data_IF_024834177777
#
_entry.id   IF_024834177777
#
_cell.length_a   1.000
_cell.length_b   1.000
_cell.length_c   1.000
_cell.angle_alpha   90.00
_cell.angle_beta   90.00
_cell.angle_gamma   90.00
#
_symmetry.space_group_name_H-M   'P 1'
#
loop_
_entity.id
_entity.type
_entity.pdbx_description
1 polymer ?
#
# COMPACT_ATOMS: atom_id res chain seq x y z
N UNK A 1 26.40 10.29 4.11
CA UNK A 1 25.05 9.80 5.14
C UNK A 1 24.31 11.06 5.48
N UNK A 2 24.39 11.86 6.14
CA UNK A 2 23.47 12.74 6.35
C UNK A 2 22.39 13.33 5.47
N UNK A 3 22.26 13.00 4.40
CA UNK A 3 21.45 13.19 3.01
C UNK A 3 20.57 11.91 3.35
N UNK A 4 21.18 10.66 2.95
CA UNK A 4 19.96 9.57 3.12
C UNK A 4 19.51 9.40 4.65
N UNK A 5 19.83 10.16 5.62
CA UNK A 5 18.76 10.12 6.59
C UNK A 5 17.66 11.03 6.31
N UNK A 6 18.48 12.70 6.12
CA UNK A 6 17.14 13.35 6.03
C UNK A 6 16.12 13.28 5.04
N UNK A 7 16.69 11.99 3.70
CA UNK A 7 15.60 11.64 2.56
C UNK A 7 14.56 10.37 3.04
N UNK A 8 15.16 9.86 3.82
CA UNK A 8 14.44 8.76 4.90
C UNK A 8 13.84 9.35 5.97
N UNK A 9 13.47 10.16 6.75
CA UNK A 9 12.95 10.76 7.64
C UNK A 9 11.79 12.04 6.63
N UNK A 10 12.06 12.30 5.48
CA UNK A 10 11.24 12.95 4.80
C UNK A 10 10.17 12.08 4.05
N UNK A 11 10.61 10.76 3.92
CA UNK A 11 9.79 9.75 3.19
C UNK A 11 9.24 8.47 3.71
N UNK A 12 9.41 8.81 5.01
CA UNK A 12 8.90 7.56 6.17
C UNK A 12 7.54 6.75 5.38
N UNK A 13 6.58 7.73 5.13
CA UNK A 13 5.31 7.02 4.54
C UNK A 13 5.76 6.20 3.82
N UNK A 14 6.59 6.32 2.52
CA UNK A 14 6.53 5.75 1.47
C UNK A 14 7.73 4.42 1.58
N UNK A 15 8.56 4.45 2.34
CA UNK A 15 9.58 3.54 2.84
C UNK A 15 8.67 2.39 3.72
N UNK A 16 7.75 2.88 4.82
CA UNK A 16 6.88 1.94 5.20
C UNK A 16 6.21 1.21 4.52
N UNK A 17 4.97 2.01 3.56
CA UNK A 17 4.27 1.24 2.84
C UNK A 17 5.63 0.27 1.22
N UNK A 18 6.39 0.84 1.04
CA UNK A 18 7.36 -0.46 0.18
C UNK A 18 8.28 -1.47 1.00
N UNK A 19 8.19 -1.33 2.50
CA UNK A 19 8.75 -2.52 2.67
C UNK A 19 7.70 -3.41 3.44
N UNK A 20 6.49 -3.11 3.06
CA UNK A 20 5.25 -3.94 3.10
C UNK A 20 5.22 -4.55 2.48
N UNK A 21 5.38 -3.53 0.75
CA UNK A 21 5.15 -4.38 -0.02
C UNK A 21 5.97 -5.11 -0.65
N UNK A 22 7.50 -5.17 -0.31
CA UNK A 22 8.69 -6.15 -0.18
C UNK A 22 8.24 -7.17 0.79
N UNK A 23 7.45 -7.35 1.67
CA UNK A 23 7.62 -8.60 2.16
C UNK A 23 5.92 -9.36 1.43
N UNK A 24 5.27 -8.55 0.98
CA UNK A 24 4.28 -9.44 0.22
C UNK A 24 4.93 -9.80 -1.08
N UNK A 25 6.22 -9.59 -1.97
CA UNK A 25 6.79 -10.18 -3.05
C UNK A 25 7.41 -11.26 -2.25
N UNK A 26 7.76 -11.41 -1.41
CA UNK A 26 8.54 -12.41 -0.78
C UNK A 26 8.07 -13.37 -0.44
N UNK A 27 6.79 -13.39 0.17
CA UNK A 27 5.46 -13.99 0.41
C UNK A 27 5.24 -15.01 -0.49
N UNK A 28 4.88 -14.09 -2.30
CA UNK A 28 4.38 -14.77 -3.49
C UNK A 28 5.75 -15.67 -3.83
N UNK A 29 6.87 -14.85 -3.87
CA UNK A 29 7.78 -16.15 -4.35
C UNK A 29 8.37 -17.29 -3.72
N UNK A 30 7.82 -17.05 -2.14
CA UNK A 30 7.90 -18.07 -1.64
C UNK A 30 6.57 -19.56 -1.79
N UNK A 31 5.78 -19.29 -2.73
CA UNK A 31 4.60 -19.92 -3.00
C UNK A 31 3.52 -19.55 -2.01
N UNK A 32 3.92 -18.91 -1.24
CA UNK A 32 2.44 -18.19 -0.55
C UNK A 32 1.70 -16.92 -0.97
N UNK A 33 1.24 -17.16 -2.15
CA UNK A 33 0.92 -16.25 -3.23
C UNK A 33 -0.48 -15.02 -2.35
N UNK A 34 -1.44 -16.54 -1.61
CA UNK A 34 -2.53 -15.68 -1.09
C UNK A 34 -2.37 -15.03 0.07
N UNK A 35 -1.15 -15.09 0.55
CA UNK A 35 -0.86 -14.11 2.01
C UNK A 35 -0.11 -13.16 1.06
N UNK A 36 0.96 -13.22 0.22
CA UNK A 36 1.45 -12.27 -0.47
C UNK A 36 0.37 -11.00 -0.95
N UNK A 37 -0.80 -11.35 -1.76
CA UNK A 37 -2.02 -10.45 -1.91
C UNK A 37 -2.84 -10.14 -0.81
N UNK A 38 -2.95 -10.92 0.03
CA UNK A 38 -3.20 -10.22 1.75
C UNK A 38 -2.49 -9.17 1.98
N UNK A 39 -1.37 -9.63 2.11
CA UNK A 39 -0.38 -8.46 2.97
C UNK A 39 -0.34 -7.38 1.90
N UNK A 40 0.05 -7.56 0.29
CA UNK A 40 -0.26 -6.33 -0.82
C UNK A 40 -1.25 -5.56 -0.51
N UNK A 41 -2.71 -6.28 -0.59
CA UNK A 41 -4.03 -5.28 -0.66
C UNK A 41 -3.79 -4.52 1.04
N UNK A 42 -3.13 -5.06 2.04
CA UNK A 42 -3.31 -4.33 2.88
C UNK A 42 -2.52 -2.86 2.97
N UNK A 43 -0.93 -3.65 2.26
CA UNK A 43 0.23 -2.19 2.04
C UNK A 43 -0.91 -1.11 1.32
N UNK A 44 -1.76 -1.29 0.27
CA UNK A 44 -2.35 -0.76 -0.33
C UNK A 44 -3.64 0.28 0.14
N UNK A 45 -4.19 0.00 1.28
CA UNK A 45 -5.12 0.51 2.21
C UNK A 45 -3.67 1.24 2.97
N UNK A 46 -2.69 0.75 4.18
CA UNK A 46 -1.93 1.88 4.39
C UNK A 46 -1.48 2.89 3.57
N UNK A 47 -1.25 2.65 2.26
CA UNK A 47 -1.01 3.61 1.72
C UNK A 47 -1.78 4.90 1.27
N UNK A 48 -3.01 4.50 1.02
CA UNK A 48 -4.32 5.26 1.30
C UNK A 48 -4.41 6.17 2.59
N UNK A 49 -4.70 5.43 3.72
CA UNK A 49 -4.18 6.23 4.72
C UNK A 49 -3.15 7.28 4.90
N UNK A 50 -2.17 7.08 4.59
CA UNK A 50 -1.21 7.61 4.76
C UNK A 50 -1.72 9.40 4.00
N UNK A 51 -1.99 8.29 2.41
CA UNK A 51 -2.65 9.57 1.83
C UNK A 51 -4.02 10.61 2.31
N UNK A 52 -4.79 9.53 2.79
CA UNK A 52 -5.87 10.56 3.66
C UNK A 52 -4.60 11.46 4.78
N UNK A 53 -4.17 11.22 5.70
CA UNK A 53 -3.31 11.68 6.33
C UNK A 53 -2.75 12.99 6.39
N UNK A 54 -2.11 13.34 5.22
CA UNK A 54 -1.10 13.66 4.78
C UNK A 54 -1.50 15.11 3.95
N UNK A 55 -1.19 16.34 3.95
CA UNK A 55 -1.77 17.30 3.13
C UNK A 55 -1.51 17.05 1.80
N UNK A 56 -2.28 18.37 1.06
CA UNK A 56 -2.57 18.34 -0.48
C UNK A 56 -1.36 19.68 -0.51
N UNK A 57 -0.26 19.91 -1.42
CA UNK A 57 0.07 20.92 -1.56
C UNK A 57 -0.43 21.37 -3.03
N UNK A 58 -0.91 22.60 -3.51
CA UNK A 58 -2.13 22.87 -3.85
C UNK A 58 -1.88 22.57 -5.42
N UNK A 59 -2.62 22.01 -5.83
CA UNK A 59 -3.28 21.61 -7.16
C UNK A 59 -3.37 21.96 -8.45
N UNK A 60 -3.54 23.42 -8.32
CA UNK A 60 -4.04 24.22 -9.36
C UNK A 60 -5.06 23.88 -10.25
N UNK A 61 -5.10 24.47 -11.60
CA UNK A 61 -5.89 24.09 -12.79
C UNK A 61 -5.77 22.30 -13.27
N UNK A 62 -5.34 21.56 -12.60
CA UNK A 62 -4.74 20.33 -13.05
C UNK A 62 -5.43 19.53 -11.82
N UNK A 63 -6.33 20.14 -11.08
CA UNK A 63 -6.95 18.88 -10.10
C UNK A 63 -8.34 18.18 -10.64
N UNK A 64 -7.03 17.23 -11.64
CA UNK A 64 -8.25 16.29 -12.17
C UNK A 64 -8.53 15.09 -11.28
N UNK A 65 -7.27 14.58 -10.53
CA UNK A 65 -7.32 14.01 -9.25
C UNK A 65 -7.11 14.28 -7.96
N UNK A 66 -8.53 14.47 -7.02
CA UNK A 66 -7.98 14.71 -6.12
C UNK A 66 -7.72 13.95 -4.86
N UNK A 67 -6.86 14.54 -3.56
CA UNK A 67 -7.12 13.32 -3.06
C UNK A 67 -8.22 12.35 -2.30
N UNK A 68 -9.45 12.96 -2.47
CA UNK A 68 -10.64 12.22 -1.92
C UNK A 68 -10.28 10.57 -2.98
N UNK A 69 -10.56 11.24 -4.69
CA UNK A 69 -10.54 10.08 -5.79
C UNK A 69 -9.05 9.12 -5.08
N UNK A 70 -8.02 9.69 -4.92
CA UNK A 70 -6.77 8.84 -4.66
C UNK A 70 -7.16 8.20 -3.43
N UNK A 71 -7.16 8.28 -2.48
CA UNK A 71 -7.97 7.61 -0.75
C UNK A 71 -8.93 6.80 -1.41
N UNK A 72 -10.22 6.83 -1.86
CA UNK A 72 -11.17 6.54 -2.38
C UNK A 72 -10.78 4.75 -3.24
N UNK A 73 -9.72 5.50 -4.04
CA UNK A 73 -9.21 4.27 -4.90
C UNK A 73 -8.31 3.51 -4.59
N UNK A 74 -7.33 3.45 -3.36
CA UNK A 74 -6.49 2.88 -2.63
C UNK A 74 -7.38 1.63 -1.84
N UNK A 75 -8.67 2.57 -0.75
CA UNK A 75 -8.98 1.92 0.12
C UNK A 75 -10.16 0.79 -0.64
N UNK A 76 -10.80 1.11 -2.26
CA UNK A 76 -11.85 0.02 -2.70
C UNK A 76 -10.88 -1.01 -3.31
N UNK A 77 -9.79 -0.42 -3.84
CA UNK A 77 -8.82 -1.66 -4.33
C UNK A 77 -7.78 -2.50 -3.81
N UNK A 78 -7.40 -1.77 -2.68
CA UNK A 78 -6.78 -2.51 -1.54
C UNK A 78 -7.82 -3.37 -0.96
N UNK A 79 -9.03 -2.75 -0.78
CA UNK A 79 -10.33 -3.91 0.24
C UNK A 79 -10.71 -4.78 -0.67
N UNK A 80 -10.72 -4.82 -2.27
CA UNK A 80 -11.35 -5.87 -2.94
C UNK A 80 -10.15 -6.66 -2.74
N UNK A 81 -8.53 -6.65 -2.83
CA UNK A 81 -7.28 -7.73 -2.95
C UNK A 81 -7.49 -7.98 -1.78
N UNK A 82 -7.74 -7.72 -0.64
CA UNK A 82 -7.95 -8.29 0.99
C UNK A 82 -9.08 -9.06 1.27
N UNK A 83 -10.23 -8.67 0.72
CA UNK A 83 -11.45 -9.51 0.26
C UNK A 83 -11.35 -11.11 -0.16
N UNK A 84 -10.85 -10.90 -1.48
CA UNK A 84 -10.28 -11.97 -3.04
C UNK A 84 -9.54 -13.14 -1.99
N UNK A 85 -8.27 -12.06 -1.62
CA UNK A 85 -7.16 -13.10 -0.54
C UNK A 85 -7.70 -14.13 0.24
N UNK A 86 -9.09 -13.05 0.95
CA UNK A 86 -9.44 -14.08 2.54
C UNK A 86 -10.69 -15.36 2.22
N UNK A 87 -11.18 -15.15 0.49
CA UNK A 87 -11.80 -15.56 0.34
C UNK A 87 -11.35 -16.90 -0.34
N UNK A 88 -10.30 -17.07 -0.35
CA UNK A 88 -9.38 -18.24 -0.95
C UNK A 88 -9.23 -19.07 -0.02
N UNK A 89 -9.34 -20.59 0.44
CA UNK A 89 -9.14 -21.20 0.99
C UNK A 89 -7.51 -21.81 1.20
N UNK A 90 -7.10 -22.10 1.89
CA UNK A 90 -5.27 -22.37 1.98
C UNK A 90 -5.50 -23.96 1.47
N UNK A 91 -5.03 -24.79 0.01
CA UNK A 91 -4.75 -25.99 -0.47
C UNK A 91 -3.64 -26.75 0.38
N UNK A 92 -3.90 -26.73 1.89
CA UNK A 92 -2.91 -26.92 2.63
C UNK A 92 -1.27 -26.63 3.30
N UNK A 93 -1.50 -25.32 2.72
CA UNK A 93 -0.30 -24.01 3.07
C UNK A 93 -0.49 -23.08 4.17
N UNK A 94 -0.44 -23.68 5.29
CA UNK A 94 -0.15 -22.88 6.36
C UNK A 94 1.23 -22.13 6.88
#
# INVERSE_FOLDING_TARGET
MAQALRFTRLNLPLLAVTLVIAAAVILVIADRWRRGAFVFGGATILAGLFRWALDEDKVGVLAVRGKAFDVASMMVVGGIVVALAASIDPLGTD
#
